data_IF_909566550673
#
_entry.id   IF_909566550673
#
_cell.length_a   1.000
_cell.length_b   1.000
_cell.length_c   1.000
_cell.angle_alpha   90.00
_cell.angle_beta   90.00
_cell.angle_gamma   90.00
#
_symmetry.space_group_name_H-M   'P 1'
#
loop_
_entity.id
_entity.type
_entity.pdbx_description
1 polymer ?
#
# COMPACT_ATOMS: atom_id res chain seq x y z
N UNK A 1 13.08 -4.46 -3.95
CA UNK A 1 12.62 -3.55 -2.81
C UNK A 1 12.66 -4.11 -1.66
N UNK A 2 13.02 -2.82 -0.36
CA UNK A 2 13.76 -3.48 0.79
C UNK A 2 12.40 -4.42 2.00
N UNK A 3 11.43 -4.19 1.41
CA UNK A 3 10.41 -4.67 2.05
C UNK A 3 10.52 -6.36 2.80
N UNK A 4 10.65 -7.45 1.49
CA UNK A 4 10.68 -8.66 1.68
C UNK A 4 11.79 -9.14 2.72
N UNK A 5 12.93 -8.73 2.54
CA UNK A 5 13.93 -9.04 3.58
C UNK A 5 13.64 -8.18 4.87
N UNK A 6 13.59 -7.00 5.69
CA UNK A 6 13.20 -6.59 6.52
C UNK A 6 11.81 -7.36 7.42
N UNK A 7 11.29 -7.68 6.78
CA UNK A 7 9.53 -8.31 7.34
C UNK A 7 10.33 -9.68 7.69
N UNK A 8 11.35 -9.95 7.40
CA UNK A 8 11.67 -11.47 7.86
C UNK A 8 11.95 -11.67 9.31
N UNK A 9 12.15 -10.31 10.09
CA UNK A 9 12.54 -10.17 11.27
C UNK A 9 11.54 -9.62 12.19
N UNK A 10 10.11 -9.10 11.45
CA UNK A 10 8.98 -8.66 12.36
C UNK A 10 8.45 -9.75 12.88
N UNK A 11 7.40 -9.44 13.78
CA UNK A 11 6.16 -10.24 14.48
C UNK A 11 5.55 -11.44 13.48
N UNK A 12 5.23 -12.49 13.62
CA UNK A 12 4.84 -13.14 12.33
C UNK A 12 3.20 -12.94 12.48
N UNK A 13 2.91 -12.08 13.11
CA UNK A 13 1.19 -12.61 13.40
C UNK A 13 1.01 -10.34 12.84
N UNK A 14 2.29 -9.71 12.18
CA UNK A 14 1.80 -8.66 11.55
C UNK A 14 0.59 -9.09 10.01
N UNK A 15 -0.06 -7.96 9.70
CA UNK A 15 -0.59 -8.50 8.48
C UNK A 15 -0.59 -7.35 7.37
N UNK A 16 0.06 -5.99 7.96
CA UNK A 16 0.35 -4.84 6.62
C UNK A 16 1.49 -4.57 7.21
N UNK A 17 2.26 -3.89 6.49
CA UNK A 17 3.30 -2.88 6.55
C UNK A 17 3.16 -1.57 5.24
N UNK A 18 3.19 -0.81 5.90
CA UNK A 18 2.85 0.22 5.61
C UNK A 18 4.41 2.02 5.66
N UNK A 19 4.41 2.09 4.37
CA UNK A 19 6.08 2.87 4.49
C UNK A 19 5.25 4.04 3.21
N UNK A 20 5.87 4.51 3.14
CA UNK A 20 5.90 6.01 2.51
C UNK A 20 7.15 6.55 2.24
N UNK A 21 7.08 8.29 1.47
CA UNK A 21 8.09 8.78 1.06
C UNK A 21 9.17 8.18 0.01
N UNK A 22 8.68 7.11 -0.63
CA UNK A 22 8.92 6.75 -2.02
C UNK A 22 8.48 7.45 -2.97
N UNK A 23 8.63 7.65 -4.23
CA UNK A 23 7.93 8.34 -5.23
C UNK A 23 6.82 7.63 -6.04
N UNK A 24 6.50 6.62 -5.39
CA UNK A 24 5.54 5.66 -6.04
C UNK A 24 4.60 4.94 -5.28
N UNK A 25 3.37 4.92 -5.10
CA UNK A 25 2.35 4.21 -4.28
C UNK A 25 2.05 3.05 -5.18
N UNK A 26 2.17 1.96 -4.15
CA UNK A 26 2.08 0.57 -4.68
C UNK A 26 1.64 -0.63 -3.69
N UNK A 27 0.58 -1.37 -3.97
CA UNK A 27 0.48 -2.38 -3.35
C UNK A 27 1.07 -3.77 -3.59
N UNK A 28 1.93 -4.33 -2.92
CA UNK A 28 2.26 -5.72 -3.34
C UNK A 28 1.66 -6.27 -1.77
N UNK A 29 1.16 -7.71 -2.59
CA UNK A 29 0.82 -9.05 -1.97
C UNK A 29 2.41 -9.97 -1.42
N UNK A 30 2.97 -10.17 0.32
CA UNK A 30 3.94 -10.60 0.56
C UNK A 30 4.15 -11.90 0.62
N UNK A 31 2.64 -12.43 1.46
CA UNK A 31 2.80 -14.04 1.67
C UNK A 31 1.75 -14.27 2.35
N UNK A 32 1.00 -15.35 2.15
CA UNK A 32 -0.63 -15.97 2.94
C UNK A 32 0.37 -16.85 3.87
N UNK A 33 -0.38 -17.13 4.88
CA UNK A 33 0.84 -17.65 6.11
C UNK A 33 -0.82 -18.67 6.50
N UNK A 34 -0.92 -20.05 7.00
CA UNK A 34 -1.65 -20.50 7.73
C UNK A 34 -2.05 -20.10 8.50
N UNK A 35 -3.94 -20.00 8.79
CA UNK A 35 -4.88 -19.88 9.82
C UNK A 35 -4.10 -19.82 11.15
N UNK A 36 -4.24 -18.80 12.25
CA UNK A 36 -3.75 -18.73 13.39
C UNK A 36 -5.02 -19.29 14.05
N UNK A 37 -4.54 -20.28 15.49
CA UNK A 37 -5.57 -20.30 16.03
C UNK A 37 -6.42 -19.37 16.43
N UNK A 38 -8.08 -20.26 16.05
CA UNK A 38 -9.39 -19.25 16.47
C UNK A 38 -9.52 -18.48 15.38
N UNK A 39 -9.09 -18.39 14.21
CA UNK A 39 -9.13 -17.49 12.87
C UNK A 39 -9.22 -18.52 11.65
N UNK A 40 -10.03 -19.01 11.10
CA UNK A 40 -10.46 -19.78 9.57
C UNK A 40 -9.98 -19.18 8.44
N UNK A 41 -9.44 -17.93 8.64
CA UNK A 41 -8.84 -17.61 7.52
C UNK A 41 -7.21 -17.42 7.52
N UNK A 42 -6.34 -17.52 6.09
CA UNK A 42 -5.43 -17.21 6.28
C UNK A 42 -5.14 -15.93 6.85
N UNK A 43 -3.40 -15.86 6.75
CA UNK A 43 -2.71 -14.93 8.01
C UNK A 43 -2.11 -13.93 6.58
N UNK A 44 -2.76 -13.16 5.67
CA UNK A 44 -2.18 -12.46 4.27
C UNK A 44 -1.61 -11.37 4.80
N UNK A 45 -0.55 -11.27 4.26
CA UNK A 45 0.51 -9.89 4.57
C UNK A 45 0.62 -9.25 3.32
N UNK A 46 0.54 -7.66 3.13
CA UNK A 46 0.75 -6.95 2.34
C UNK A 46 1.31 -6.05 2.90
N UNK A 47 2.29 -5.96 1.68
CA UNK A 47 3.40 -4.40 1.79
C UNK A 47 2.13 -3.43 0.84
N UNK A 48 2.09 -2.36 1.51
CA UNK A 48 1.51 -0.58 1.91
C UNK A 48 2.53 0.24 1.34
N UNK A 49 2.59 1.00 0.06
CA UNK A 49 3.28 2.39 0.22
C UNK A 49 2.18 3.44 -0.49
N UNK A 50 2.40 4.61 0.58
CA UNK A 50 1.51 5.64 0.12
C UNK A 50 2.40 6.73 -0.45
N UNK A 51 3.72 6.44 -1.18
CA UNK A 51 4.38 7.15 -2.08
C UNK A 51 4.94 8.41 -1.37
N UNK A 52 4.87 9.72 -2.37
CA UNK A 52 5.24 10.49 -2.00
C UNK A 52 4.07 11.93 -2.34
N UNK A 53 4.10 13.22 -1.34
CA UNK A 53 2.92 13.84 -1.36
C UNK A 53 3.60 15.35 -2.33
N UNK A 54 4.94 15.01 -2.44
CA UNK A 54 5.44 15.67 -3.68
C UNK A 54 5.28 15.77 -4.80
N UNK A 55 5.58 16.66 -5.90
CA UNK A 55 5.12 16.75 -7.00
C UNK A 55 6.22 16.03 -7.61
N UNK A 56 5.98 15.23 -8.52
CA UNK A 56 6.62 14.74 -9.62
C UNK A 56 6.43 14.69 -10.37
N UNK A 57 7.44 15.24 -11.63
CA UNK A 57 7.49 15.11 -13.38
C UNK A 57 8.04 13.73 -13.98
N UNK A 58 6.80 13.50 -14.62
CA UNK A 58 6.89 12.38 -15.47
C UNK A 58 7.17 12.59 -16.86
N UNK A 59 8.32 11.66 -17.77
CA UNK A 59 8.56 12.07 -18.97
C UNK A 59 7.24 11.94 -20.03
N UNK A 60 7.04 12.37 -20.93
CA UNK A 60 6.24 11.87 -21.98
C UNK A 60 6.66 10.68 -22.68
N UNK A 61 6.03 10.03 -23.27
CA UNK A 61 6.37 8.68 -23.58
C UNK A 61 7.10 9.25 -24.99
N UNK A 62 6.19 10.25 -26.16
CA UNK A 62 6.31 10.34 -27.49
C UNK A 62 6.88 11.03 -27.52
N UNK A 63 7.81 12.14 -26.81
CA UNK A 63 8.48 13.37 -26.68
C UNK A 63 9.73 13.70 -25.31
N UNK A 64 9.71 14.41 -25.63
CA UNK A 64 11.18 15.19 -24.91
C UNK A 64 10.72 16.07 -23.57
N UNK A 65 9.30 15.85 -23.61
CA UNK A 65 8.78 16.97 -22.73
C UNK A 65 8.55 16.32 -21.21
N UNK A 66 8.32 16.69 -20.34
CA UNK A 66 7.99 16.29 -18.73
C UNK A 66 6.17 16.95 -18.36
N UNK A 67 6.10 15.99 -17.78
CA UNK A 67 4.62 16.77 -17.36
C UNK A 67 4.59 16.26 -15.69
N UNK A 68 4.27 17.58 -14.29
CA UNK A 68 4.00 17.48 -13.58
C UNK A 68 2.57 17.02 -12.96
N UNK A 69 2.70 16.27 -12.46
CA UNK A 69 1.37 16.27 -11.45
C UNK A 69 1.92 16.06 -9.64
N UNK A 70 1.10 15.65 -8.76
CA UNK A 70 0.71 15.08 -7.39
C UNK A 70 0.33 14.20 -7.44
N UNK A 71 0.40 12.68 -5.99
CA UNK A 71 -0.45 12.28 -5.91
C UNK A 71 -1.16 12.35 -4.38
N UNK A 72 -2.65 11.70 -4.54
CA UNK A 72 -2.77 11.49 -2.78
C UNK A 72 -3.19 10.54 -2.97
N UNK A 73 -2.42 10.02 -2.12
CA UNK A 73 -2.55 8.24 -1.65
C UNK A 73 -3.03 8.08 -0.11
N UNK A 74 -4.42 7.25 -0.18
CA UNK A 74 -4.62 7.05 1.14
C UNK A 74 -4.84 5.55 1.39
N UNK A 75 -4.74 5.02 2.56
CA UNK A 75 -5.22 3.81 3.47
C UNK A 75 -5.72 3.80 4.11
N UNK A 76 -6.42 2.83 4.15
CA UNK A 76 -7.68 3.08 5.13
C UNK A 76 -7.87 1.44 5.70
N UNK A 77 -7.45 1.06 7.08
CA UNK A 77 -7.76 0.29 7.68
C UNK A 77 -8.60 0.16 8.50
N UNK A 78 -9.77 -0.99 8.55
CA UNK A 78 -10.91 -0.97 9.11
C UNK A 78 -10.89 -1.98 10.13
N UNK A 79 -11.38 -1.96 11.70
CA UNK A 79 -11.64 -2.95 12.86
C UNK A 79 -12.66 -3.83 11.96
N UNK A 80 -12.54 -5.09 12.37
CA UNK A 80 -14.26 -5.99 12.15
C UNK A 80 -15.52 -5.70 12.49
N UNK A 81 -15.18 -4.54 13.30
CA UNK A 81 -17.17 -3.78 13.85
C UNK A 81 -17.54 -2.78 12.68
N UNK A 82 -16.07 -2.36 11.69
CA UNK A 82 -16.71 -0.77 11.27
C UNK A 82 -16.93 -1.51 9.64
N UNK A 83 -16.97 -2.35 9.21
CA UNK A 83 -17.52 -2.78 7.78
C UNK A 83 -19.13 -4.21 8.34
N UNK A 84 -20.31 -3.75 8.01
CA UNK A 84 -21.14 -5.11 8.01
C UNK A 84 -20.38 -6.33 7.65
N UNK A 85 -20.11 -6.29 6.14
CA UNK A 85 -20.22 -7.52 5.43
C UNK A 85 -18.53 -8.22 5.43
N UNK A 86 -17.36 -7.47 5.65
CA UNK A 86 -16.51 -7.73 5.92
C UNK A 86 -15.15 -7.43 6.75
N UNK A 87 -15.03 -8.75 7.33
CA UNK A 87 -13.63 -8.43 8.95
C UNK A 87 -12.27 -7.93 8.56
N UNK A 88 -11.98 -6.86 8.67
CA UNK A 88 -10.73 -6.30 8.20
C UNK A 88 -10.08 -6.53 7.07
N UNK A 89 -10.70 -5.92 5.83
CA UNK A 89 -9.51 -5.63 5.15
C UNK A 89 -9.25 -3.84 5.03
N UNK A 90 -8.56 -3.98 3.91
CA UNK A 90 -7.85 -1.85 4.00
C UNK A 90 -8.57 -1.74 3.00
N UNK A 91 -8.40 -0.51 2.01
CA UNK A 91 -8.65 -0.06 0.85
C UNK A 91 -7.19 1.08 0.96
N UNK A 92 -7.31 0.94 -0.41
CA UNK A 92 -6.42 1.97 -1.02
C UNK A 92 -6.71 2.84 -2.11
N UNK A 93 -6.53 4.46 -2.10
CA UNK A 93 -7.30 5.12 -2.90
C UNK A 93 -5.97 6.27 -3.28
N UNK A 94 -5.87 5.88 -4.78
CA UNK A 94 -4.63 7.07 -5.39
C UNK A 94 -5.70 7.82 -6.58
N UNK A 95 -5.60 9.48 -6.02
CA UNK A 95 -5.78 10.26 -6.74
C UNK A 95 -4.76 10.96 -7.30
N UNK A 96 -4.56 11.96 -8.56
CA UNK A 96 -3.22 12.58 -9.27
C UNK A 96 -4.38 14.44 -9.03
N UNK A 97 -3.81 15.08 -8.86
CA UNK A 97 -4.10 16.87 -9.17
C UNK A 97 -2.91 17.24 -10.09
N UNK A 98 -3.07 17.21 -11.02
CA UNK A 98 -2.42 18.38 -12.00
C UNK A 98 -2.45 19.41 -11.43
N UNK A 99 -1.26 19.84 -11.02
CA UNK A 99 -0.72 21.39 -10.80
C UNK A 99 -0.08 22.35 -12.44
N UNK A 100 -1.01 22.85 -12.60
CA UNK A 100 -0.88 23.76 -13.58
C UNK A 100 0.83 24.36 -13.87
#
# INVERSE_FOLDING_TARGET
EAAPQELSRLDPRFRYVVYGHTHEPLVVALRSDAPLAGDPRPLEKVYLNTGTWRSRYYKADQDRSFMGWKNMTYVIFYREDERKERKADFETWTGALKTV
#
